data_IF_015111191553
#
_entry.id   IF_015111191553
#
_cell.length_a   1.000
_cell.length_b   1.000
_cell.length_c   1.000
_cell.angle_alpha   90.00
_cell.angle_beta   90.00
_cell.angle_gamma   90.00
#
_symmetry.space_group_name_H-M   'P 1'
#
loop_
_entity.id
_entity.type
_entity.pdbx_description
1 polymer ?
#
# COMPACT_ATOMS: atom_id res chain seq x y z
N UNK A 1 -8.24 0.27 18.37
CA UNK A 1 -7.18 0.08 17.22
C UNK A 1 -8.27 -0.06 15.98
N UNK A 2 -7.82 1.02 14.59
CA UNK A 2 -8.90 1.26 13.57
C UNK A 2 -9.36 0.27 12.63
N UNK A 3 -10.33 -0.25 12.01
CA UNK A 3 -9.93 -1.06 10.68
C UNK A 3 -8.87 -1.76 10.22
N UNK A 4 -8.71 -2.51 9.71
CA UNK A 4 -7.37 -2.71 8.92
C UNK A 4 -7.83 -3.23 7.57
N UNK A 5 -7.83 -1.84 6.31
CA UNK A 5 -8.18 -2.40 5.00
C UNK A 5 -7.28 -3.13 4.26
N UNK A 6 -7.06 -4.73 4.16
CA UNK A 6 -5.52 -4.76 3.39
C UNK A 6 -5.69 -5.12 1.91
N UNK A 7 -4.59 -4.63 1.46
CA UNK A 7 -4.45 -5.26 -0.42
C UNK A 7 -3.55 -6.15 -0.31
N UNK A 8 -3.53 -7.18 -1.25
CA UNK A 8 -2.74 -8.00 -1.23
C UNK A 8 -2.90 -9.04 -2.03
N UNK A 9 -1.28 -9.39 -2.80
CA UNK A 9 -0.99 -10.03 -4.25
C UNK A 9 -1.94 -11.40 -3.70
N UNK A 10 -2.41 -12.15 -4.66
CA UNK A 10 -3.27 -13.57 -4.23
C UNK A 10 -1.85 -14.68 -5.08
N UNK A 11 -0.95 -13.88 -5.24
CA UNK A 11 0.34 -14.82 -5.62
C UNK A 11 1.67 -15.25 -4.98
N UNK A 12 2.00 -15.99 -4.82
CA UNK A 12 3.66 -16.03 -4.28
C UNK A 12 4.26 -15.12 -4.83
N UNK A 13 5.20 -14.54 -4.67
CA UNK A 13 6.13 -13.65 -5.53
C UNK A 13 7.07 -13.98 -6.23
N UNK A 14 7.38 -13.76 -7.16
CA UNK A 14 8.67 -14.70 -8.30
C UNK A 14 10.08 -14.73 -7.80
N UNK A 15 10.49 -15.58 -7.33
CA UNK A 15 11.88 -15.23 -6.83
C UNK A 15 13.04 -14.31 -7.83
N UNK A 16 13.98 -13.75 -7.55
CA UNK A 16 14.94 -12.96 -8.01
C UNK A 16 14.90 -11.37 -7.89
N UNK A 17 15.34 -10.39 -8.98
CA UNK A 17 15.41 -8.98 -8.76
C UNK A 17 13.87 -8.75 -9.16
N UNK A 18 12.92 -7.94 -8.31
CA UNK A 18 11.85 -7.59 -8.67
C UNK A 18 11.57 -6.10 -8.66
N UNK A 19 10.86 -5.09 -9.17
CA UNK A 19 10.20 -4.22 -8.64
C UNK A 19 8.80 -4.34 -8.32
N UNK A 20 8.69 -4.20 -6.76
CA UNK A 20 7.39 -4.02 -6.18
C UNK A 20 6.58 -2.54 -5.62
N UNK A 21 5.61 -2.07 -6.25
CA UNK A 21 4.68 -1.01 -6.14
C UNK A 21 3.59 -0.87 -5.38
N UNK A 22 3.35 0.05 -4.48
CA UNK A 22 2.63 0.44 -3.68
C UNK A 22 1.59 2.10 -4.17
N UNK A 23 0.62 2.30 -4.29
CA UNK A 23 -0.27 3.27 -4.48
C UNK A 23 -1.48 3.38 -4.32
N UNK A 24 -1.80 4.73 -3.63
CA UNK A 24 -2.69 5.49 -2.68
C UNK A 24 -3.25 6.35 -3.35
N UNK A 25 -4.38 6.08 -4.40
CA UNK A 25 -4.94 7.49 -5.09
C UNK A 25 -6.62 7.47 -4.16
N UNK A 26 -6.31 9.14 -4.00
CA UNK A 26 -7.52 9.50 -3.26
C UNK A 26 -8.64 9.26 -3.77
N UNK A 27 -9.70 9.61 -3.17
CA UNK A 27 -10.81 9.43 -4.38
C UNK A 27 -11.86 10.56 -3.91
N UNK A 28 -11.21 11.23 -2.64
CA UNK A 28 -12.84 12.22 -2.04
C UNK A 28 -11.49 12.61 -0.69
N UNK A 29 -12.35 13.67 -0.90
CA UNK A 29 -11.72 14.79 0.74
C UNK A 29 -11.51 14.08 2.29
N UNK A 30 -10.78 14.29 3.18
CA UNK A 30 -10.86 13.81 3.89
C UNK A 30 -12.11 14.32 4.45
N UNK A 31 -12.99 13.52 5.99
CA UNK A 31 -13.96 14.61 6.77
C UNK A 31 -13.39 14.25 8.43
N UNK A 32 -12.50 15.57 8.24
CA UNK A 32 -11.24 15.74 9.54
C UNK A 32 -12.57 16.07 10.98
N UNK A 33 -13.76 16.16 10.69
CA UNK A 33 -14.62 16.81 11.81
C UNK A 33 -15.28 15.91 12.73
N UNK A 34 -15.05 14.49 11.33
CA UNK A 34 -15.20 13.20 11.78
C UNK A 34 -13.89 12.11 12.49
N UNK A 35 -13.07 12.79 12.63
CA UNK A 35 -11.83 12.08 12.76
C UNK A 35 -11.85 11.67 11.77
N UNK A 36 -11.75 11.25 10.36
CA UNK A 36 -12.16 10.60 9.37
C UNK A 36 -10.63 11.27 8.15
N UNK A 37 -9.80 10.11 7.58
CA UNK A 37 -8.85 10.67 6.36
C UNK A 37 -9.28 10.72 5.17
N UNK A 38 -9.10 10.65 4.22
CA UNK A 38 -9.19 10.72 2.63
C UNK A 38 -9.43 8.90 2.42
N UNK A 39 -10.83 8.93 1.85
CA UNK A 39 -10.88 7.30 1.29
C UNK A 39 -10.18 7.51 0.39
N UNK A 40 -9.68 6.22 -0.49
CA UNK A 40 -9.08 6.11 -1.43
C UNK A 40 -8.97 4.67 -2.15
N UNK A 41 -8.13 4.04 -3.45
CA UNK A 41 -7.80 3.29 -3.79
C UNK A 41 -6.50 3.00 -3.26
N UNK A 42 -6.05 1.18 -2.99
CA UNK A 42 -5.22 0.94 -2.75
C UNK A 42 -4.67 -0.21 -3.52
N UNK A 43 -3.52 -0.14 -4.65
CA UNK A 43 -3.07 -0.37 -5.68
C UNK A 43 -1.30 -1.16 -5.37
N UNK A 44 -1.30 -2.54 -5.66
CA UNK A 44 0.06 -3.18 -6.02
C UNK A 44 0.27 -3.61 -7.21
N UNK A 45 1.64 -2.71 -7.33
CA UNK A 45 2.11 -3.51 -9.07
C UNK A 45 3.31 -4.18 -8.76
N UNK A 46 3.78 -5.32 -9.49
CA UNK A 46 4.72 -6.31 -9.75
C UNK A 46 5.74 -6.07 -10.83
N UNK A 47 6.34 -5.48 -10.89
CA UNK A 47 7.35 -5.36 -12.17
C UNK A 47 6.77 -4.59 -12.99
N UNK A 48 5.84 -3.48 -13.12
CA UNK A 48 4.70 -2.46 -13.28
C UNK A 48 3.80 -2.90 -13.40
N UNK A 49 3.07 -3.94 -13.58
CA UNK A 49 1.72 -4.55 -14.03
C UNK A 49 1.13 -4.70 -13.01
N UNK A 50 -0.28 -4.02 -12.35
CA UNK A 50 -1.18 -4.08 -11.32
C UNK A 50 -1.30 -5.80 -11.25
N UNK A 51 -0.78 -5.65 -9.58
CA UNK A 51 -1.50 -7.54 -9.40
C UNK A 51 -2.40 -7.56 -8.49
N UNK A 52 -3.05 -6.56 -7.55
CA UNK A 52 -3.84 -6.55 -6.85
C UNK A 52 -4.48 -4.65 -6.55
N UNK A 53 -5.75 -4.59 -6.46
CA UNK A 53 -6.51 -3.30 -5.86
C UNK A 53 -7.49 -3.34 -4.59
N UNK A 54 -7.79 -2.67 -3.89
CA UNK A 54 -8.97 -2.89 -3.23
C UNK A 54 -9.08 -1.27 -2.34
N UNK A 55 -10.24 -1.28 -2.10
CA UNK A 55 -10.64 0.51 -1.84
C UNK A 55 -11.05 0.58 -0.01
N UNK A 56 -9.72 1.06 0.22
CA UNK A 56 -10.70 2.07 1.39
C UNK A 56 -10.89 3.15 1.96
N UNK A 57 -12.32 2.65 2.71
CA UNK A 57 -12.99 3.69 3.13
C UNK A 57 -13.05 4.54 3.21
N UNK A 58 -11.80 4.82 4.35
CA UNK A 58 -11.02 5.98 4.91
C UNK A 58 -9.45 5.45 5.44
N UNK A 59 -8.45 6.83 5.55
CA UNK A 59 -7.29 6.74 5.95
C UNK A 59 -7.30 6.88 7.25
N UNK A 60 -5.93 6.85 8.10
CA UNK A 60 -6.64 7.74 9.42
C UNK A 60 -5.81 8.94 9.24
N UNK A 61 -6.69 9.81 10.07
CA UNK A 61 -6.57 11.16 10.00
C UNK A 61 -5.88 11.54 11.27
N UNK A 62 -4.61 11.74 11.31
CA UNK A 62 -3.65 12.44 12.05
C UNK A 62 -2.34 11.91 11.22
N UNK A 63 -1.63 13.04 11.68
CA UNK A 63 -0.16 13.10 11.32
C UNK A 63 0.44 11.66 12.12
N UNK A 64 0.78 10.72 11.16
CA UNK A 64 1.72 9.33 11.85
C UNK A 64 3.08 10.52 12.36
N UNK A 65 3.85 10.18 13.30
CA UNK A 65 4.61 10.53 13.36
C UNK A 65 6.36 9.91 12.38
N UNK A 66 6.47 10.35 11.39
CA UNK A 66 7.45 9.78 10.92
C UNK A 66 8.35 8.56 11.60
N UNK A 67 8.14 7.53 12.03
CA UNK A 67 8.88 6.61 12.70
C UNK A 67 10.00 6.82 11.66
N UNK A 68 11.71 5.74 11.85
CA UNK A 68 12.44 5.75 10.89
C UNK A 68 11.65 4.57 10.40
N UNK A 69 11.11 4.70 9.06
CA UNK A 69 11.34 3.43 7.94
C UNK A 69 12.10 2.35 8.39
N UNK A 70 11.81 1.26 9.13
CA UNK A 70 12.48 -0.20 9.01
C UNK A 70 11.95 -1.52 8.19
N UNK A 71 12.74 -1.34 6.96
CA UNK A 71 12.10 -2.69 6.21
C UNK A 71 12.43 -3.51 6.13
N UNK A 72 13.43 -3.95 7.19
CA UNK A 72 13.73 -4.84 7.41
C UNK A 72 13.66 -6.14 8.46
N UNK A 73 12.86 -5.11 10.05
CA UNK A 73 12.28 -5.26 11.06
C UNK A 73 11.75 -4.85 11.59
N UNK A 74 10.37 -5.46 11.80
CA UNK A 74 9.21 -4.78 12.91
C UNK A 74 9.65 -5.49 14.51
N UNK A 75 9.24 -4.38 15.20
CA UNK A 75 9.25 -4.57 16.63
C UNK A 75 8.13 -5.36 17.35
N UNK A 76 8.27 -5.58 18.62
CA UNK A 76 7.52 -6.90 19.04
C UNK A 76 6.34 -6.96 18.91
N UNK A 77 5.55 -5.59 18.53
CA UNK A 77 4.33 -6.33 18.40
C UNK A 77 3.75 -5.93 17.04
N UNK A 78 2.92 -6.71 16.67
CA UNK A 78 2.63 -6.64 14.87
C UNK A 78 1.78 -5.46 14.79
N UNK A 79 1.74 -5.13 13.45
CA UNK A 79 0.86 -4.03 13.00
C UNK A 79 -0.53 -4.30 12.65
N UNK A 80 -0.71 -6.11 11.98
CA UNK A 80 -1.27 -7.01 11.81
C UNK A 80 -1.47 -8.35 12.63
N UNK A 81 -2.25 -9.24 12.10
CA UNK A 81 -2.18 -10.69 12.36
C UNK A 81 -1.36 -11.51 11.70
N UNK A 82 -1.13 -10.88 10.23
CA UNK A 82 -1.12 -11.63 9.15
C UNK A 82 0.52 -12.15 8.77
N UNK A 83 1.35 -11.62 9.97
CA UNK A 83 2.78 -11.91 10.15
C UNK A 83 3.10 -11.88 11.83
N UNK A 84 3.90 -12.98 11.96
CA UNK A 84 4.44 -13.15 13.38
C UNK A 84 5.67 -12.30 13.93
N UNK A 85 5.83 -11.23 14.88
CA UNK A 85 6.51 -10.59 15.24
C UNK A 85 7.74 -11.61 15.76
N UNK A 86 8.94 -11.28 16.07
CA UNK A 86 9.56 -10.53 15.06
C UNK A 86 9.73 -10.98 13.42
N UNK A 87 9.25 -10.04 12.59
CA UNK A 87 9.20 -10.00 11.44
C UNK A 87 10.52 -9.90 11.10
N UNK A 88 11.84 -10.86 9.82
CA UNK A 88 13.24 -10.68 9.46
C UNK A 88 12.70 -11.09 8.09
N UNK A 89 13.18 -9.88 7.71
CA UNK A 89 13.22 -9.89 5.86
C UNK A 89 14.71 -10.95 5.34
N UNK A 90 14.11 -11.74 4.60
CA UNK A 90 15.20 -12.70 4.43
C UNK A 90 16.20 -12.67 2.82
N UNK A 91 15.45 -11.50 2.13
CA UNK A 91 16.11 -11.08 0.57
C UNK A 91 17.21 -9.59 1.09
N UNK A 92 17.55 -9.26 -0.29
CA UNK A 92 17.61 -8.04 -0.83
C UNK A 92 17.07 -6.65 -0.79
N UNK A 93 17.09 -5.86 -0.13
CA UNK A 93 16.56 -4.27 -0.70
C UNK A 93 17.65 -3.58 -1.62
N UNK A 94 18.02 -3.49 -2.57
CA UNK A 94 18.62 -2.49 -3.20
C UNK A 94 18.58 -1.27 -3.15
N UNK A 95 16.78 -0.80 -2.99
CA UNK A 95 16.38 0.88 -3.58
C UNK A 95 15.15 0.32 -2.26
N UNK A 96 14.98 2.04 -1.97
CA UNK A 96 13.53 1.83 -1.66
C UNK A 96 13.50 3.48 -1.50
N UNK A 97 11.89 3.52 -2.20
CA UNK A 97 11.92 5.05 -2.28
C UNK A 97 10.46 5.55 -1.62
N UNK A 98 10.07 6.61 -1.59
CA UNK A 98 8.70 6.76 -1.16
C UNK A 98 8.67 8.39 -1.44
N UNK A 99 7.60 8.45 -2.52
CA UNK A 99 7.43 9.21 -3.23
C UNK A 99 5.71 9.84 -2.38
N UNK A 100 5.67 11.16 -2.16
CA UNK A 100 4.56 12.07 -1.50
C UNK A 100 4.28 12.97 -2.47
N UNK A 101 5.00 13.28 -3.70
CA UNK A 101 4.39 14.01 -4.64
C UNK A 101 2.95 14.63 -5.04
N UNK A 102 2.14 13.10 -4.85
CA UNK A 102 0.91 13.07 -5.45
C UNK A 102 0.62 12.79 -6.78
N UNK A 103 1.69 12.31 -7.91
CA UNK A 103 1.74 11.87 -8.76
C UNK A 103 1.53 10.63 -9.21
N UNK A 104 0.94 9.70 -9.53
CA UNK A 104 0.63 8.58 -9.77
C UNK A 104 1.45 7.79 -10.58
N UNK A 105 2.09 6.51 -10.49
CA UNK A 105 2.88 6.03 -11.43
C UNK A 105 1.83 5.69 -12.73
N UNK A 106 2.12 6.30 -14.05
CA UNK A 106 1.31 6.12 -15.03
C UNK A 106 0.85 5.00 -15.73
N UNK A 107 0.08 3.47 -15.50
CA UNK A 107 -0.34 2.43 -15.84
C UNK A 107 -1.53 2.80 -16.79
N UNK A 108 -1.67 3.33 -18.17
CA UNK A 108 -2.68 3.66 -19.23
C UNK A 108 -3.54 2.30 -19.24
N UNK A 109 -2.75 1.28 -19.22
CA UNK A 109 -3.58 -0.29 -19.19
C UNK A 109 -4.29 -0.38 -18.26
N UNK A 110 -3.55 -0.09 -17.03
CA UNK A 110 -4.45 -0.54 -15.70
C UNK A 110 -5.61 0.23 -15.61
N UNK A 111 -5.37 1.75 -15.92
CA UNK A 111 -6.27 2.62 -15.80
C UNK A 111 -7.71 2.55 -16.39
N UNK A 112 -7.37 1.96 -17.90
CA UNK A 112 -8.59 1.19 -18.65
C UNK A 112 -9.16 -0.15 -18.20
N UNK A 113 -8.28 -1.47 -17.62
CA UNK A 113 -9.11 -1.75 -16.94
C UNK A 113 -9.93 -1.95 -15.54
N UNK A 114 -9.01 -0.94 -14.80
CA UNK A 114 -9.75 -0.71 -13.28
C UNK A 114 -11.09 0.16 -14.09
N UNK A 115 -11.18 1.28 -14.98
CA UNK A 115 -12.27 1.34 -15.53
C UNK A 115 -13.40 0.91 -16.09
N UNK A 116 -13.20 -0.94 -16.36
CA UNK A 116 -13.77 -1.25 -17.18
C UNK A 116 -14.28 -2.33 -16.01
N UNK A 117 -13.69 -2.83 -14.91
CA UNK A 117 -13.77 -3.41 -13.67
C UNK A 117 -15.33 -2.81 -12.52
N UNK A 118 -15.63 -1.29 -13.49
CA UNK A 118 -16.35 -0.42 -12.61
C UNK A 118 -17.50 -0.47 -13.62
N UNK A 119 -17.92 -0.88 -14.64
CA UNK A 119 -19.27 -0.90 -15.12
C UNK A 119 -20.05 -2.27 -15.05
#
# INVERSE_FOLDING_TARGET
MGELYPVSCPDILPTGTRELDFEFESTGPPDLTAGKGTPGRMQLYLDGALVADAEAPVTVPVRAEPGRPDLQRQPRLPVTREFTSPFKFTGTIREATVDISGELLSDPEAELRAHMARQ
#
